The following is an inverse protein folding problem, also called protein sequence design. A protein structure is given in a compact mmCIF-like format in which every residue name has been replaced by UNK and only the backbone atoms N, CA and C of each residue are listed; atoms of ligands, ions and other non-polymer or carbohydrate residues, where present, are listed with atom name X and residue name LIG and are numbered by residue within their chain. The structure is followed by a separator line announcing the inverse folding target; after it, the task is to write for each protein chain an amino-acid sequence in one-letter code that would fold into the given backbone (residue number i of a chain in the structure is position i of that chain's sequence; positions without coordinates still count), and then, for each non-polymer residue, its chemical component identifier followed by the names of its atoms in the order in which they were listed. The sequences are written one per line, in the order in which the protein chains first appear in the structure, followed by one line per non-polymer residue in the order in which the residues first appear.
data_IF_868215202415
#
_entry.id   IF_868215202415
#
_cell.length_a   1.000
_cell.length_b   1.000
_cell.length_c   1.000
_cell.angle_alpha   90.00
_cell.angle_beta   90.00
_cell.angle_gamma   90.00
#
_symmetry.space_group_name_H-M   'P 1'
#
loop_
_entity.id
_entity.type
_entity.pdbx_description
1 polymer ?
#
# COMPACT_ATOMS: atom_id res chain seq x y z
N UNK A 1 5.70 -15.73 -9.79
CA UNK A 1 4.96 -14.66 -10.57
C UNK A 1 5.18 -13.43 -9.87
N UNK A 2 5.39 -12.10 -10.04
CA UNK A 2 4.88 -11.14 -9.05
C UNK A 2 3.35 -10.70 -8.80
N UNK A 3 2.83 -10.55 -7.46
CA UNK A 3 1.76 -10.24 -7.48
C UNK A 3 1.81 -9.35 -6.19
N UNK A 4 0.23 -8.57 -6.47
CA UNK A 4 -0.07 -7.07 -6.27
C UNK A 4 -0.96 -7.27 -4.75
N UNK A 5 0.34 -7.21 -3.68
CA UNK A 5 0.32 -6.74 -2.55
C UNK A 5 -1.07 -5.93 -1.77
N UNK A 6 -0.42 -4.87 -2.10
CA UNK A 6 -1.60 -3.37 -1.83
C UNK A 6 -1.49 -2.87 -2.83
N UNK A 7 -2.45 -2.30 -3.30
CA UNK A 7 -2.85 -1.26 -4.29
C UNK A 7 -3.31 -0.29 -3.87
N UNK A 8 -2.88 1.30 -3.44
CA UNK A 8 -3.35 2.08 -3.30
C UNK A 8 -3.79 3.53 -4.40
N UNK A 9 -4.88 4.30 -3.98
CA UNK A 9 -4.49 5.56 -5.36
C UNK A 9 -5.67 6.56 -4.56
N UNK A 10 -5.03 7.99 -5.08
CA UNK A 10 -5.68 8.89 -4.59
C UNK A 10 -5.45 10.34 -5.87
N UNK A 11 -6.19 11.30 -5.50
CA UNK A 11 -5.91 12.37 -6.86
C UNK A 11 -4.45 12.93 -6.02
N UNK A 12 -3.83 12.83 -7.55
CA UNK A 12 -1.94 12.76 -6.93
C UNK A 12 -1.19 11.54 -7.77
N UNK A 13 -1.72 10.38 -7.56
CA UNK A 13 -1.06 9.22 -7.77
C UNK A 13 -1.69 8.24 -7.09
N UNK A 14 -0.57 6.59 -7.18
CA UNK A 14 -0.77 5.77 -6.65
C UNK A 14 0.74 5.04 -5.72
N UNK A 15 0.23 4.00 -4.89
CA UNK A 15 1.28 2.86 -4.35
C UNK A 15 0.73 2.06 -4.51
N UNK A 16 1.74 1.00 -5.49
CA UNK A 16 1.62 -0.69 -5.47
C UNK A 16 2.76 -1.21 -4.92
N UNK A 17 2.68 -1.96 -3.67
CA UNK A 17 3.52 -2.94 -3.21
C UNK A 17 2.97 -4.49 -3.85
N UNK A 18 3.81 -4.92 -4.84
CA UNK A 18 4.43 -6.48 -5.05
C UNK A 18 5.13 -7.07 -4.52
N UNK A 19 4.47 -8.54 -4.41
CA UNK A 19 5.22 -9.54 -3.53
C UNK A 19 5.98 -10.74 -4.91
N UNK A 20 6.78 -11.10 -4.24
CA UNK A 20 7.58 -12.32 -5.15
C UNK A 20 7.29 -13.99 -4.18
N UNK A 21 6.30 -14.41 -4.09
CA UNK A 21 6.82 -15.69 -3.18
C UNK A 21 7.74 -17.03 -3.80
N UNK A 22 8.87 -16.81 -3.37
CA UNK A 22 10.10 -18.06 -2.92
C UNK A 22 9.74 -19.12 -3.16
N UNK A 23 10.27 -19.99 -3.29
CA UNK A 23 10.18 -22.04 -3.48
C UNK A 23 10.31 -22.26 -1.73
N UNK A 24 11.06 -21.24 -1.17
CA UNK A 24 11.15 -21.88 0.24
C UNK A 24 9.52 -21.17 1.35
N UNK A 25 8.96 -20.62 0.66
CA UNK A 25 7.67 -20.27 0.95
C UNK A 25 7.74 -18.59 1.59
N UNK A 26 8.73 -18.17 1.28
CA UNK A 26 9.31 -16.49 1.68
C UNK A 26 9.06 -15.63 0.86
N UNK A 27 8.70 -14.57 0.96
CA UNK A 27 8.15 -13.62 -0.18
C UNK A 27 9.59 -12.16 -0.09
N UNK A 28 9.77 -11.85 -1.08
CA UNK A 28 10.07 -10.48 -1.12
C UNK A 28 9.40 -9.69 -1.63
N UNK A 29 9.77 -8.21 -1.86
CA UNK A 29 8.53 -7.53 -1.98
C UNK A 29 9.88 -6.12 -2.51
N UNK A 30 8.68 -5.09 -3.72
CA UNK A 30 9.00 -4.14 -4.19
C UNK A 30 7.72 -3.25 -4.17
N UNK A 31 8.55 -2.08 -4.39
CA UNK A 31 7.09 -0.75 -4.66
C UNK A 31 7.21 0.04 -5.49
N UNK A 32 6.10 -0.32 -6.43
CA UNK A 32 5.84 1.20 -7.76
C UNK A 32 5.48 2.40 -7.14
N UNK A 33 5.61 3.76 -6.81
CA UNK A 33 5.14 4.54 -7.12
C UNK A 33 4.34 5.53 -8.58
N UNK A 34 3.45 5.80 -8.82
CA UNK A 34 2.82 6.34 -9.50
C UNK A 34 2.52 7.80 -9.18
N UNK A 35 3.56 8.97 -9.61
CA UNK A 35 3.29 10.36 -9.13
C UNK A 35 3.55 11.34 -10.17
N UNK A 36 1.89 11.15 -11.03
CA UNK A 36 1.81 11.65 -12.43
C UNK A 36 1.07 13.23 -12.16
N UNK A 37 0.81 13.53 -10.82
CA UNK A 37 0.48 15.05 -10.33
C UNK A 37 2.45 15.79 -10.35
N UNK A 38 2.95 14.98 -9.62
CA UNK A 38 4.29 15.66 -9.63
C UNK A 38 5.53 16.12 -10.92
N UNK A 39 4.47 15.13 -11.75
CA UNK A 39 5.09 14.81 -13.57
C UNK A 39 4.29 16.42 -13.87
N UNK A 40 3.21 16.19 -13.78
CA UNK A 40 2.41 17.64 -14.60
C UNK A 40 3.12 19.11 -13.95
N UNK A 41 4.14 19.08 -13.22
CA UNK A 41 5.01 20.36 -12.43
C UNK A 41 5.85 20.16 -12.77
N UNK A 42 6.98 19.46 -13.25
CA UNK A 42 8.38 19.11 -13.29
C UNK A 42 8.71 19.82 -14.92
N UNK A 43 9.61 20.37 -14.97
CA UNK A 43 10.44 20.81 -16.81
C UNK A 43 10.87 18.85 -17.13
N UNK A 44 11.35 19.18 -18.17
CA UNK A 44 11.13 18.12 -19.35
C UNK A 44 12.39 17.39 -19.12
N UNK A 45 13.63 18.59 -18.09
CA UNK A 45 15.05 17.50 -17.46
C UNK A 45 14.54 17.07 -16.63
N UNK A 46 14.18 17.46 -15.42
CA UNK A 46 13.54 17.07 -14.19
C UNK A 46 12.29 15.91 -13.90
N UNK A 47 11.66 16.19 -15.41
CA UNK A 47 10.98 15.02 -15.88
C UNK A 47 11.62 13.58 -15.92
N UNK A 48 12.42 13.71 -17.08
CA UNK A 48 13.31 12.43 -17.38
C UNK A 48 14.09 11.93 -15.98
N UNK A 49 15.18 12.41 -15.24
CA UNK A 49 15.25 11.86 -13.82
C UNK A 49 13.63 11.51 -13.08
N UNK A 50 12.67 11.94 -12.76
CA UNK A 50 11.94 11.54 -12.40
C UNK A 50 11.17 10.41 -12.59
N UNK A 51 11.19 10.09 -14.37
CA UNK A 51 10.66 9.34 -14.59
C UNK A 51 11.65 8.03 -14.16
N UNK A 52 12.66 7.99 -14.54
CA UNK A 52 13.85 7.12 -14.19
C UNK A 52 13.68 6.41 -12.68
N UNK A 53 13.33 7.51 -11.65
CA UNK A 53 12.98 7.29 -10.62
C UNK A 53 11.50 6.96 -10.43
N UNK A 54 10.32 6.58 -10.71
CA UNK A 54 8.76 6.56 -10.87
C UNK A 54 8.84 5.25 -11.47
N UNK A 55 9.41 4.96 -12.55
CA UNK A 55 9.68 3.51 -12.88
C UNK A 55 11.15 2.54 -12.25
N UNK A 56 11.66 3.33 -11.74
CA UNK A 56 12.31 2.23 -10.69
C UNK A 56 11.55 1.75 -9.64
N UNK A 57 11.77 0.36 -9.99
CA UNK A 57 10.79 -0.99 -8.45
C UNK A 57 12.13 -0.33 -7.42
N UNK A 58 12.07 0.34 -6.56
CA UNK A 58 12.29 0.13 -5.20
C UNK A 58 13.22 -0.93 -5.17
N UNK A 59 14.21 -0.85 -4.01
CA UNK A 59 15.24 -1.60 -3.94
C UNK A 59 14.25 -3.28 -3.36
N UNK A 60 14.25 -3.99 -3.86
CA UNK A 60 13.97 -5.86 -3.39
C UNK A 60 14.19 -5.98 -1.96
N UNK A 61 12.82 -5.76 -1.44
CA UNK A 61 13.47 -5.82 -0.03
C UNK A 61 13.02 -7.80 0.29
N UNK A 62 13.50 -8.23 1.75
CA UNK A 62 12.78 -9.42 2.16
C UNK A 62 12.14 -9.46 3.56
N UNK A 63 12.41 -8.17 4.26
CA UNK A 63 11.60 -8.19 5.41
C UNK A 63 10.58 -7.33 4.98
N UNK A 64 9.43 -7.76 6.28
CA UNK A 64 7.82 -6.87 6.01
C UNK A 64 8.57 -6.17 6.72
N UNK A 65 9.16 -5.62 7.58
CA UNK A 65 9.44 -4.34 8.80
C UNK A 65 9.96 -3.26 7.59
N UNK A 66 9.94 -3.44 6.93
CA UNK A 66 10.94 -2.52 5.62
C UNK A 66 9.48 -2.23 4.79
N UNK A 67 8.61 -2.92 4.72
CA UNK A 67 7.80 -2.86 3.82
C UNK A 67 7.08 -1.13 3.66
N UNK A 68 6.77 -0.58 5.02
CA UNK A 68 6.15 0.53 5.30
C UNK A 68 7.22 1.51 4.56
N UNK A 69 8.48 1.13 4.45
CA UNK A 69 9.06 2.45 4.03
C UNK A 69 9.23 2.64 2.44
N UNK A 70 8.71 1.12 1.65
CA UNK A 70 8.34 1.03 0.53
C UNK A 70 7.29 1.72 0.09
N UNK A 71 5.95 1.55 1.06
CA UNK A 71 4.92 1.91 0.54
C UNK A 71 4.89 3.92 0.97
N UNK A 72 5.50 4.22 2.02
CA UNK A 72 5.55 5.73 1.90
C UNK A 72 4.38 6.09 3.32
N UNK A 73 5.09 7.60 4.04
CA UNK A 73 4.60 7.87 5.04
C UNK A 73 2.94 8.11 5.19
N UNK A 74 2.44 8.45 3.93
CA UNK A 74 1.12 8.41 3.19
C UNK A 74 0.07 7.82 2.98
N UNK A 75 0.99 6.40 2.98
CA UNK A 75 -0.15 5.37 1.83
C UNK A 75 -1.20 5.24 2.54
N UNK A 76 -1.72 5.23 3.65
CA UNK A 76 -2.82 4.36 4.21
C UNK A 76 -3.93 5.88 4.33
N UNK A 77 -3.60 7.08 4.05
CA UNK A 77 -4.28 8.05 3.71
C UNK A 77 -4.99 8.25 2.07
N UNK A 78 -4.72 7.13 1.27
CA UNK A 78 -5.21 7.54 0.08
C UNK A 78 -6.25 6.41 -0.17
N UNK A 79 -6.73 6.13 -1.09
CA UNK A 79 -7.70 5.25 -1.26
C UNK A 79 -7.68 3.93 -1.51
N UNK A 80 -7.74 2.58 -0.87
CA UNK A 80 -7.45 1.29 -0.85
C UNK A 80 -8.02 0.74 -1.94
N UNK A 81 -7.18 0.15 -2.54
CA UNK A 81 -7.92 -0.93 -4.04
C UNK A 81 -7.81 -2.26 -3.92
N UNK A 82 -6.66 -2.61 -3.68
CA UNK A 82 -6.53 -4.06 -3.40
C UNK A 82 -5.69 -4.30 -2.59
N UNK A 83 -6.49 -5.13 -1.61
CA UNK A 83 -5.43 -6.31 -0.66
C UNK A 83 -5.06 -7.73 -1.28
N UNK A 84 -4.28 -8.34 -1.26
CA UNK A 84 -3.76 -9.55 -0.99
C UNK A 84 -4.69 -10.70 0.35
N UNK A 85 -5.05 -11.57 0.20
CA UNK A 85 -5.84 -12.07 1.29
C UNK A 85 -4.19 -12.93 1.95
N UNK A 86 -3.43 -13.53 1.71
CA UNK A 86 -2.40 -13.86 2.63
C UNK A 86 -1.82 -12.65 3.52
N UNK A 87 -2.10 -11.29 2.98
CA UNK A 87 -1.56 -10.13 3.80
C UNK A 87 -2.82 -9.51 4.56
N UNK A 88 -3.85 -9.79 4.54
CA UNK A 88 -5.04 -8.82 5.20
C UNK A 88 -4.83 -8.58 6.52
N UNK A 89 -4.30 -8.95 7.36
CA UNK A 89 -3.43 -9.42 8.60
C UNK A 89 -2.94 -8.44 9.08
N UNK A 90 -1.97 -8.50 7.87
CA UNK A 90 -0.86 -7.18 7.93
C UNK A 90 -0.80 -6.34 8.06
N UNK A 91 -1.59 -6.12 6.59
CA UNK A 91 -2.16 -4.81 6.27
C UNK A 91 -2.95 -3.89 7.21
N UNK A 92 -3.68 -4.74 7.92
CA UNK A 92 -4.88 -4.15 8.39
C UNK A 92 -4.13 -3.46 9.76
N UNK A 93 -3.48 -4.37 10.42
CA UNK A 93 -2.22 -4.30 11.32
C UNK A 93 -1.84 -2.92 11.27
N UNK A 94 -1.20 -2.90 10.52
CA UNK A 94 -0.47 -1.27 9.67
C UNK A 94 -0.77 -0.18 9.67
N UNK A 95 -2.27 -0.39 9.61
CA UNK A 95 -3.21 0.80 8.90
C UNK A 95 -4.33 1.27 10.45
N UNK A 96 -4.17 0.15 11.06
CA UNK A 96 -5.56 -0.11 12.50
C UNK A 96 -4.98 0.93 13.41
N UNK A 97 -3.29 1.00 13.45
CA UNK A 97 -2.87 1.85 14.75
C UNK A 97 -2.62 3.16 14.17
N UNK A 98 -2.90 4.06 13.18
CA UNK A 98 -2.72 5.07 12.11
C UNK A 98 -3.70 6.14 12.96
N UNK A 99 -3.45 6.90 13.97
CA UNK A 99 -4.60 8.06 14.38
C UNK A 99 -4.67 9.30 13.50
N UNK A 100 -4.40 9.14 12.43
CA UNK A 100 -4.19 9.95 11.07
C UNK A 100 -5.35 9.49 10.30
N UNK A 101 -5.58 8.49 9.92
CA UNK A 101 -6.96 7.72 9.54
C UNK A 101 -7.96 8.45 10.00
N UNK A 102 -9.22 8.30 8.66
CA UNK A 102 -10.36 8.96 9.29
C UNK A 102 -11.21 7.18 9.67
N UNK A 103 -12.49 7.29 9.90
CA UNK A 103 -13.28 6.19 10.10
C UNK A 103 -13.43 5.86 8.71
N UNK A 104 -13.80 7.06 8.37
CA UNK A 104 -14.41 6.17 6.70
C UNK A 104 -13.40 5.88 6.02
N UNK A 105 -12.10 6.22 5.84
CA UNK A 105 -11.18 5.23 5.40
C UNK A 105 -10.44 4.28 5.72
N UNK A 106 -10.64 4.07 7.33
CA UNK A 106 -10.06 2.95 7.75
C UNK A 106 -11.47 2.13 7.61
N UNK A 107 -12.93 2.08 7.49
CA UNK A 107 -13.55 1.53 6.79
C UNK A 107 -13.12 1.00 5.54
N UNK A 108 -13.04 1.72 4.49
CA UNK A 108 -12.46 1.45 3.08
C UNK A 108 -11.11 0.19 3.30
N UNK A 109 -10.03 0.32 4.35
CA UNK A 109 -9.23 -0.46 4.37
C UNK A 109 -9.92 -1.83 4.94
N UNK A 110 -10.81 -1.85 5.84
CA UNK A 110 -11.57 -3.23 6.37
C UNK A 110 -12.13 -4.12 5.62
N UNK A 111 -13.37 -3.09 4.78
CA UNK A 111 -14.00 -4.13 3.47
C UNK A 111 -13.16 -4.34 2.40
N UNK A 112 -11.97 -4.32 2.13
CA UNK A 112 -10.86 -4.90 1.77
C UNK A 112 -10.21 -6.15 1.90
N UNK A 113 -9.52 -5.82 3.29
CA UNK A 113 -9.13 -6.78 4.33
C UNK A 113 -10.14 -8.23 4.75
N UNK A 114 -11.29 -7.80 4.70
CA UNK A 114 -12.33 -8.09 5.53
C UNK A 114 -13.93 -8.46 4.77
N UNK A 115 -13.81 -9.03 3.77
CA UNK A 115 -15.41 -8.88 2.63
C UNK A 115 -16.61 -9.64 3.37
N UNK A 116 -16.40 -10.22 4.53
CA UNK A 116 -17.35 -10.84 5.46
C UNK A 116 -17.92 -9.29 6.64
N UNK A 117 -18.88 -9.21 6.46
CA UNK A 117 -19.15 -7.97 7.03
C UNK A 117 -19.23 -8.16 8.76
N UNK A 118 -19.25 -9.24 9.31
CA UNK A 118 -19.60 -9.37 10.74
C UNK A 118 -18.53 -9.65 11.12
N UNK A 119 -16.99 -9.96 10.18
CA UNK A 119 -15.78 -9.71 10.29
C UNK A 119 -15.20 -8.37 10.39
N UNK A 120 -15.43 -7.38 9.46
CA UNK A 120 -15.38 -6.43 8.83
C UNK A 120 -15.68 -5.30 10.21
N UNK A 121 -17.27 -5.46 10.90
CA UNK A 121 -17.67 -4.45 11.74
C UNK A 121 -16.66 -5.14 13.21
N UNK A 122 -16.72 -6.23 13.67
CA UNK A 122 -16.01 -6.62 14.46
C UNK A 122 -14.31 -5.70 14.83
N UNK A 123 -13.65 -6.09 13.43
CA UNK A 123 -12.39 -5.62 13.50
C UNK A 123 -12.29 -3.72 13.49
N UNK A 124 -13.37 -2.75 13.13
CA UNK A 124 -13.57 -1.55 13.19
C UNK A 124 -13.86 -1.43 15.07
N UNK A 125 -14.39 -1.99 15.32
CA UNK A 125 -15.22 -2.24 17.06
C UNK A 125 -13.98 -2.34 18.04
N UNK A 126 -12.64 -2.87 17.71
CA UNK A 126 -11.63 -3.51 18.43
C UNK A 126 -10.94 -2.00 18.57
N UNK A 127 -10.78 -0.80 17.60
CA UNK A 127 -10.40 -0.10 17.19
C UNK A 127 -10.64 1.31 18.12
N UNK A 128 -12.03 1.39 18.23
CA UNK A 128 -12.86 1.80 19.34
C UNK A 128 -12.79 2.00 20.50
N UNK A 129 -12.38 0.86 21.13
CA UNK A 129 -12.25 0.64 22.74
C UNK A 129 -11.23 0.51 22.79
#
# INVERSE_FOLDING_TARGET
MWEVIVKVAGEGGGNCLYGLKLLNGSWVYSASRDERILAEVLDEVEWAGLMDSLYSRSNIIRDWNHVATLLGRSFFLLSPRVVHSEFNEKIWAMVSVNNEISYHRLRSWAELCFPEKDEMERRLLQINN
#
